data_IF_311258553308
#
_entry.id   IF_311258553308
#
_cell.length_a   1.000
_cell.length_b   1.000
_cell.length_c   1.000
_cell.angle_alpha   90.00
_cell.angle_beta   90.00
_cell.angle_gamma   90.00
#
_symmetry.space_group_name_H-M   'P 1'
#
loop_
_entity.id
_entity.type
_entity.pdbx_description
1 polymer ?
#
# COMPACT_ATOMS: atom_id res chain seq x y z
N UNK A 1 -4.06 -10.62 -26.45
CA UNK A 1 -5.02 -9.18 -26.96
C UNK A 1 -6.48 -9.50 -25.93
N UNK A 2 -6.44 -10.33 -25.97
CA UNK A 2 -8.09 -10.69 -25.24
C UNK A 2 -7.99 -10.93 -23.68
N UNK A 3 -7.15 -10.63 -22.91
CA UNK A 3 -6.76 -10.87 -22.05
C UNK A 3 -7.41 -9.10 -21.32
N UNK A 4 -6.17 -8.32 -21.75
CA UNK A 4 -6.53 -7.28 -21.05
C UNK A 4 -7.49 -6.07 -21.30
N UNK A 5 -8.75 -6.57 -22.24
CA UNK A 5 -10.41 -6.35 -22.54
C UNK A 5 -11.52 -6.98 -21.44
N UNK A 6 -10.67 -8.22 -21.51
CA UNK A 6 -11.87 -9.02 -20.29
C UNK A 6 -11.80 -8.22 -19.04
N UNK A 7 -10.14 -8.17 -18.10
CA UNK A 7 -9.89 -7.41 -17.21
C UNK A 7 -10.65 -5.96 -17.12
N UNK A 8 -10.65 -5.36 -18.03
CA UNK A 8 -11.53 -3.90 -18.12
C UNK A 8 -12.58 -3.94 -17.77
N UNK A 9 -13.30 -4.84 -18.67
CA UNK A 9 -14.94 -5.12 -18.68
C UNK A 9 -14.91 -5.58 -17.15
N UNK A 10 -14.34 -6.38 -16.15
CA UNK A 10 -14.25 -6.36 -14.84
C UNK A 10 -14.41 -5.60 -13.88
N UNK A 11 -13.59 -4.76 -14.04
CA UNK A 11 -13.01 -3.76 -13.17
C UNK A 11 -14.71 -2.40 -13.47
N UNK A 12 -15.03 -2.32 -14.90
CA UNK A 12 -16.23 -1.47 -15.44
C UNK A 12 -17.48 -2.17 -13.86
N UNK A 13 -17.50 -3.39 -14.78
CA UNK A 13 -18.44 -4.43 -13.66
C UNK A 13 -18.85 -4.01 -12.10
N UNK A 14 -17.48 -3.70 -11.37
CA UNK A 14 -17.73 -3.75 -10.26
C UNK A 14 -17.97 -2.25 -9.75
N UNK A 15 -17.76 -1.44 -10.32
CA UNK A 15 -18.04 -0.13 -10.12
C UNK A 15 -19.78 -0.06 -9.70
N UNK A 16 -20.75 -0.77 -11.10
CA UNK A 16 -22.43 -0.48 -10.68
C UNK A 16 -22.78 -1.42 -9.52
N UNK A 17 -21.79 -2.16 -9.15
CA UNK A 17 -22.38 -2.79 -8.11
C UNK A 17 -22.22 -2.08 -6.47
N UNK A 18 -21.48 -1.46 -6.57
CA UNK A 18 -20.82 -0.42 -5.48
C UNK A 18 -21.82 0.88 -5.57
N UNK A 19 -22.57 1.20 -6.49
CA UNK A 19 -23.66 2.30 -6.35
C UNK A 19 -25.04 1.98 -5.84
N UNK A 20 -24.94 0.67 -6.12
CA UNK A 20 -26.44 -0.25 -5.77
C UNK A 20 -26.51 -0.33 -3.96
N UNK A 21 -25.18 -0.17 -3.12
CA UNK A 21 -25.26 -1.04 -2.45
C UNK A 21 -25.42 0.22 -1.30
N UNK A 22 -25.34 1.43 -1.58
CA UNK A 22 -24.90 2.85 -0.71
C UNK A 22 -26.13 2.88 0.00
N UNK A 23 -27.70 2.27 0.52
CA UNK A 23 -28.00 2.86 1.10
C UNK A 23 -28.47 1.87 2.15
N UNK A 24 -27.64 1.84 3.09
CA UNK A 24 -28.24 1.35 5.12
C UNK A 24 -27.59 1.81 5.84
N UNK A 25 -27.73 2.91 6.34
CA UNK A 25 -27.46 3.30 7.23
C UNK A 25 -27.08 2.25 8.36
N UNK A 26 -25.71 1.70 8.86
CA UNK A 26 -25.36 1.52 10.48
C UNK A 26 -24.41 1.91 11.11
N UNK A 27 -24.16 2.95 11.88
CA UNK A 27 -22.86 3.28 12.59
C UNK A 27 -22.84 1.98 13.39
N UNK A 28 -21.92 1.59 12.76
CA UNK A 28 -21.11 0.27 13.99
C UNK A 28 -19.42 0.92 13.94
N UNK A 29 -19.52 1.23 15.08
CA UNK A 29 -18.20 1.88 15.22
C UNK A 29 -16.93 0.63 15.20
N UNK A 30 -16.19 1.15 14.00
CA UNK A 30 -15.20 0.36 13.48
C UNK A 30 -13.85 -0.04 14.77
N UNK A 31 -14.01 -1.00 14.79
CA UNK A 31 -13.41 -1.93 15.61
C UNK A 31 -12.03 -1.00 15.80
N UNK A 32 -11.41 -0.56 16.77
CA UNK A 32 -10.22 0.29 17.57
C UNK A 32 -9.46 -0.72 16.87
N UNK A 33 -8.58 0.01 15.90
CA UNK A 33 -7.42 -1.52 15.01
C UNK A 33 -6.43 -1.08 16.36
N UNK A 34 -6.46 -2.41 16.77
CA UNK A 34 -5.18 -2.09 17.95
C UNK A 34 -3.96 -2.21 17.41
N UNK A 35 -2.66 -1.47 17.55
CA UNK A 35 -1.85 -1.76 17.17
C UNK A 35 -1.30 -0.75 15.97
N UNK A 36 0.12 -0.70 15.62
CA UNK A 36 0.59 -0.09 14.30
C UNK A 36 0.29 -0.41 13.58
N UNK A 37 0.01 -0.06 12.09
CA UNK A 37 -0.85 0.02 10.97
C UNK A 37 0.10 0.60 10.18
N UNK A 38 0.20 0.44 8.70
CA UNK A 38 0.74 0.86 7.34
C UNK A 38 -0.12 0.58 6.41
N UNK A 39 -0.66 1.89 5.65
CA UNK A 39 -1.37 1.89 4.01
C UNK A 39 -0.53 2.15 3.58
N UNK A 40 -0.67 1.25 2.20
CA UNK A 40 0.12 1.25 0.89
C UNK A 40 -0.59 1.30 -0.18
N UNK A 41 -0.07 2.03 -1.33
CA UNK A 41 -1.13 1.93 -2.69
C UNK A 41 0.30 2.34 -3.62
N UNK A 42 -0.45 1.58 -4.78
CA UNK A 42 -0.09 1.97 -6.08
C UNK A 42 -0.60 2.81 -6.76
N UNK A 43 0.37 3.85 -7.74
CA UNK A 43 -0.56 4.67 -8.52
C UNK A 43 -0.17 4.36 -9.98
N UNK A 44 -1.03 3.89 -11.09
CA UNK A 44 -0.76 3.30 -12.55
C UNK A 44 -1.53 3.89 -13.16
N UNK A 45 -0.88 4.06 -14.65
CA UNK A 45 -2.43 4.21 -15.85
C UNK A 45 -1.05 4.58 -17.24
N UNK A 46 -1.97 3.76 -17.83
CA UNK A 46 -1.38 2.71 -18.92
C UNK A 46 -0.75 3.75 -20.19
N UNK A 47 -1.68 5.24 -20.34
CA UNK A 47 -1.13 6.41 -20.94
C UNK A 47 0.39 7.23 -20.42
N UNK A 48 0.78 6.52 -19.35
CA UNK A 48 1.60 7.45 -18.46
C UNK A 48 3.00 6.58 -18.25
N UNK A 49 4.27 6.86 -18.77
CA UNK A 49 5.71 6.00 -18.37
C UNK A 49 6.26 6.06 -17.30
N UNK A 50 5.25 6.63 -16.51
CA UNK A 50 5.48 6.82 -14.99
C UNK A 50 5.14 5.95 -13.85
N UNK A 51 4.86 5.80 -12.94
CA UNK A 51 3.80 5.09 -12.08
C UNK A 51 4.35 5.27 -10.60
N UNK A 52 3.36 6.06 -9.62
CA UNK A 52 3.61 6.24 -8.20
C UNK A 52 3.26 5.09 -7.44
N UNK A 53 4.22 5.08 -6.03
CA UNK A 53 4.11 4.14 -5.23
C UNK A 53 3.76 5.50 -3.73
N UNK A 54 3.07 4.68 -2.88
CA UNK A 54 3.28 5.74 -1.56
C UNK A 54 2.51 4.98 -0.51
N UNK A 55 2.95 5.23 0.68
CA UNK A 55 2.44 4.12 2.01
C UNK A 55 2.80 5.02 3.15
N UNK A 56 1.63 5.12 4.21
CA UNK A 56 1.68 5.63 5.20
C UNK A 56 1.42 4.78 6.44
N UNK A 57 2.04 5.08 7.15
CA UNK A 57 2.10 4.51 8.60
C UNK A 57 1.71 5.65 9.72
N UNK A 58 1.05 4.43 10.74
CA UNK A 58 0.81 5.25 12.29
C UNK A 58 0.93 4.43 13.31
N UNK A 59 1.19 4.94 14.33
CA UNK A 59 1.53 4.25 15.62
C UNK A 59 0.35 5.08 16.05
N UNK A 60 -0.63 4.36 17.15
CA UNK A 60 -1.97 4.96 17.65
C UNK A 60 -0.82 5.17 18.91
N UNK A 61 -0.01 4.28 19.96
CA UNK A 61 0.64 4.26 21.03
C UNK A 61 1.27 5.70 21.35
N UNK A 62 2.73 5.86 20.38
CA UNK A 62 3.15 6.90 20.27
C UNK A 62 2.47 8.14 19.56
N UNK A 63 1.48 7.68 18.58
CA UNK A 63 0.86 9.23 17.72
C UNK A 63 2.11 9.55 16.50
N UNK A 64 2.90 8.61 16.51
CA UNK A 64 4.14 8.69 15.07
C UNK A 64 3.35 8.50 13.79
N UNK A 65 4.25 8.91 13.05
CA UNK A 65 3.38 9.00 11.85
C UNK A 65 4.63 8.93 10.82
N UNK A 66 4.45 8.20 9.63
CA UNK A 66 5.36 8.12 8.74
C UNK A 66 5.12 7.79 7.71
N UNK A 67 5.77 8.45 6.45
CA UNK A 67 5.41 8.31 5.27
C UNK A 67 6.17 8.07 3.90
N UNK A 68 5.69 7.66 3.22
CA UNK A 68 6.57 7.52 2.13
C UNK A 68 6.07 7.69 0.51
N UNK A 69 6.70 8.96 0.01
CA UNK A 69 6.33 8.58 -1.18
C UNK A 69 7.30 8.51 -2.46
N UNK A 70 7.25 7.50 -3.54
CA UNK A 70 8.22 7.23 -4.63
C UNK A 70 7.48 7.15 -5.89
N UNK A 71 7.86 7.52 -7.12
CA UNK A 71 7.92 7.29 -8.71
C UNK A 71 8.86 6.02 -9.38
N UNK A 72 8.28 5.69 -10.03
CA UNK A 72 8.96 4.78 -10.36
C UNK A 72 8.49 4.45 -11.95
N UNK A 73 9.92 3.70 -13.06
CA UNK A 73 9.14 3.86 -14.33
C UNK A 73 8.41 2.39 -14.58
N UNK A 74 7.12 3.01 -15.03
CA UNK A 74 6.29 2.53 -15.12
C UNK A 74 6.13 0.93 -15.54
N UNK A 75 5.88 -0.18 -14.30
CA UNK A 75 5.69 -1.62 -14.62
C UNK A 75 4.53 -2.25 -15.41
N UNK A 76 4.61 -3.26 -16.00
CA UNK A 76 4.02 -4.22 -16.61
C UNK A 76 2.21 -3.68 -16.75
N UNK A 77 1.65 -4.18 -15.10
CA UNK A 77 0.17 -3.98 -14.71
C UNK A 77 -0.15 -2.70 -13.14
N UNK A 78 -1.10 -2.55 -12.89
CA UNK A 78 -1.55 -1.62 -11.84
C UNK A 78 -1.01 -3.04 -10.57
N UNK A 79 -1.28 -3.91 -10.40
CA UNK A 79 -0.89 -5.03 -9.38
C UNK A 79 0.56 -5.45 -9.52
N UNK A 80 1.20 -5.19 -10.06
CA UNK A 80 2.46 -5.08 -10.25
C UNK A 80 3.09 -3.86 -9.17
N UNK A 81 3.18 -2.77 -9.46
CA UNK A 81 2.52 -1.65 -8.60
C UNK A 81 1.93 -1.47 -7.33
N UNK A 82 1.16 -2.19 -7.30
CA UNK A 82 0.43 -2.30 -5.56
C UNK A 82 1.66 -3.55 -4.70
N UNK A 83 2.16 -4.39 -6.07
CA UNK A 83 2.88 -5.07 -4.95
C UNK A 83 4.39 -4.30 -4.79
N UNK A 84 5.08 -3.59 -5.54
CA UNK A 84 6.07 -2.95 -5.35
C UNK A 84 5.51 -2.22 -4.51
N UNK A 85 4.73 -1.47 -4.12
CA UNK A 85 4.17 -0.48 -3.19
C UNK A 85 4.35 -1.12 -1.95
N UNK A 86 4.23 -2.59 -1.41
CA UNK A 86 3.84 -3.14 -0.24
C UNK A 86 5.39 -3.70 0.07
N UNK A 87 6.29 -4.37 -1.10
CA UNK A 87 7.80 -4.41 -1.38
C UNK A 87 8.34 -3.10 -0.34
N UNK A 88 8.60 -1.59 -1.06
CA UNK A 88 9.06 -0.69 -0.67
C UNK A 88 8.55 0.03 0.66
N UNK A 89 7.34 -0.06 1.06
CA UNK A 89 6.70 -0.14 2.24
C UNK A 89 7.60 -1.31 3.48
N UNK A 90 7.50 -2.26 3.36
CA UNK A 90 8.53 -3.40 4.05
C UNK A 90 9.85 -3.02 4.21
N UNK A 91 10.42 -2.71 3.21
CA UNK A 91 11.55 -2.55 3.60
C UNK A 91 11.68 -0.73 4.23
N UNK A 92 10.98 0.17 4.27
CA UNK A 92 10.99 1.19 4.74
C UNK A 92 10.93 0.57 6.38
N UNK A 93 9.94 0.26 7.02
CA UNK A 93 9.47 -0.17 8.11
C UNK A 93 10.88 -1.13 8.85
N UNK A 94 11.34 -2.06 8.07
CA UNK A 94 12.63 -2.40 8.93
C UNK A 94 13.56 -1.28 8.75
N UNK A 95 13.85 -0.64 8.28
CA UNK A 95 14.95 0.31 8.38
C UNK A 95 14.49 1.25 9.54
N UNK A 96 13.29 1.38 9.64
CA UNK A 96 13.06 2.41 11.01
C UNK A 96 12.99 1.10 12.15
N UNK A 97 13.16 0.09 12.36
CA UNK A 97 13.43 -0.96 12.82
C UNK A 97 11.62 -1.79 13.87
N UNK A 98 10.53 -0.81 13.00
CA UNK A 98 9.19 -1.64 12.85
C UNK A 98 9.09 -2.92 12.27
N UNK A 99 9.46 -4.07 13.58
CA UNK A 99 9.32 -5.25 13.38
C UNK A 99 7.93 -6.09 13.46
N UNK A 100 7.20 -4.97 14.12
CA UNK A 100 5.87 -5.93 14.26
C UNK A 100 4.61 -4.84 13.26
N UNK A 101 4.35 -5.22 12.19
CA UNK A 101 3.56 -4.32 11.58
C UNK A 101 1.74 -5.15 10.86
N UNK A 102 1.03 -4.21 10.80
CA UNK A 102 -0.05 -4.57 10.30
C UNK A 102 -0.40 -3.85 8.67
N UNK A 103 0.20 -4.14 7.41
CA UNK A 103 -0.29 -3.72 6.53
C UNK A 103 -1.48 -4.21 5.72
N UNK A 104 -1.92 -2.45 5.10
CA UNK A 104 -3.04 -2.46 4.68
C UNK A 104 -3.55 -2.05 3.47
N UNK A 105 -4.43 -2.38 2.34
CA UNK A 105 -4.59 -2.22 0.93
C UNK A 105 -6.07 -2.62 0.94
N UNK A 106 -5.70 -1.19 -0.63
CA UNK A 106 -7.36 -1.79 -1.06
C UNK A 106 -7.10 -2.52 -2.07
N UNK A 107 -6.33 -3.36 -2.59
CA UNK A 107 -6.22 -4.50 -3.56
C UNK A 107 -6.13 -5.42 -2.70
N UNK A 108 -6.98 -5.95 -3.09
CA UNK A 108 -8.16 -7.53 -2.66
C UNK A 108 -7.20 -8.46 -3.24
N UNK A 109 -6.72 -8.13 -4.91
CA UNK A 109 -5.55 -9.27 -5.48
C UNK A 109 -4.32 -9.03 -4.83
N UNK A 110 -3.90 -8.01 -4.78
CA UNK A 110 -2.68 -8.40 -3.70
C UNK A 110 -2.75 -9.15 -2.49
N UNK A 111 -3.91 -8.80 -1.76
CA UNK A 111 -3.96 -9.61 -0.86
C UNK A 111 -3.93 -11.40 -0.75
N UNK A 112 -4.96 -11.20 -2.08
CA UNK A 112 -4.40 -12.86 -2.47
C UNK A 112 -3.62 -13.29 -2.71
N UNK A 113 -2.44 -12.26 -3.71
CA UNK A 113 -1.40 -12.93 -4.28
C UNK A 113 -0.46 -13.13 -3.44
N UNK A 114 -0.39 -12.72 -2.21
CA UNK A 114 0.53 -12.60 -1.17
C UNK A 114 0.38 -14.17 -0.43
N UNK A 115 -1.16 -13.81 -0.07
CA UNK A 115 -1.43 -14.86 0.57
C UNK A 115 -1.51 -16.56 -0.30
N UNK A 116 -0.89 -16.44 -1.37
CA UNK A 116 -1.14 -17.68 -2.09
C UNK A 116 -0.37 -17.51 -3.27
N UNK A 117 1.61 -17.34 -2.99
CA UNK A 117 1.81 -17.05 -4.00
C UNK A 117 2.12 -18.14 -5.13
N UNK A 118 2.15 -19.16 -5.25
CA UNK A 118 2.15 -20.48 -5.79
C UNK A 118 1.38 -19.87 -7.19
N UNK A 119 -0.06 -19.29 -7.19
CA UNK A 119 -1.08 -19.14 -7.83
C UNK A 119 -0.72 -18.03 -8.77
N UNK A 120 0.17 -17.25 -8.64
CA UNK A 120 0.95 -16.43 -9.52
C UNK A 120 2.25 -16.39 -9.92
N UNK A 121 2.57 -17.19 -10.62
CA UNK A 121 4.19 -17.06 -11.09
C UNK A 121 4.44 -16.05 -12.13
N UNK A 122 3.75 -14.92 -12.49
CA UNK A 122 4.35 -14.12 -13.51
C UNK A 122 4.66 -13.06 -12.57
N UNK A 123 4.71 -12.88 -11.07
CA UNK A 123 5.18 -12.02 -9.74
C UNK A 123 6.22 -12.65 -8.94
N UNK A 124 6.96 -14.19 -9.61
CA UNK A 124 7.36 -15.23 -8.28
C UNK A 124 8.55 -14.21 -7.82
N UNK A 125 9.48 -13.42 -8.94
CA UNK A 125 10.78 -12.44 -8.43
C UNK A 125 10.11 -11.50 -7.37
N UNK A 126 9.30 -11.03 -7.68
CA UNK A 126 8.70 -9.67 -6.26
C UNK A 126 8.47 -10.63 -5.23
N UNK A 127 7.35 -11.55 -5.59
CA UNK A 127 6.99 -12.79 -4.26
C UNK A 127 8.20 -13.20 -3.46
N UNK A 128 9.24 -13.40 -4.16
CA UNK A 128 10.25 -13.48 -3.13
C UNK A 128 10.96 -12.86 -2.26
N UNK A 129 10.99 -11.03 -2.65
CA UNK A 129 11.23 -10.34 -1.96
C UNK A 129 10.41 -9.86 -0.92
N UNK A 130 9.33 -9.65 -1.01
CA UNK A 130 8.14 -9.81 -0.15
C UNK A 130 8.44 -11.19 0.78
N UNK A 131 8.76 -12.50 0.41
CA UNK A 131 8.93 -13.43 1.32
C UNK A 131 10.33 -13.09 2.20
N UNK A 132 11.67 -12.54 1.92
CA UNK A 132 12.38 -12.44 2.50
C UNK A 132 12.17 -11.28 2.87
N UNK A 133 11.89 -10.12 3.12
CA UNK A 133 11.25 -9.14 4.01
C UNK A 133 10.08 -9.71 5.15
N UNK A 134 9.33 -10.65 4.42
CA UNK A 134 8.26 -10.94 5.68
C UNK A 134 9.16 -12.01 6.85
N UNK A 135 10.31 -12.49 6.26
CA UNK A 135 11.35 -13.67 7.38
C UNK A 135 11.81 -12.34 8.08
N UNK A 136 12.41 -11.08 8.22
CA UNK A 136 12.57 -10.66 8.94
C UNK A 136 11.64 -9.40 10.12
N UNK A 137 10.33 -9.41 9.91
CA UNK A 137 9.22 -9.37 10.48
C UNK A 137 8.98 -10.38 11.97
N UNK A 138 8.96 -9.95 13.18
CA UNK A 138 8.39 -10.97 14.20
C UNK A 138 6.83 -10.58 14.01
N UNK A 139 5.73 -9.75 13.37
CA UNK A 139 4.60 -9.58 12.97
C UNK A 139 4.69 -9.23 12.02
N UNK A 140 3.96 -9.98 11.06
CA UNK A 140 3.20 -9.08 9.78
C UNK A 140 1.82 -10.08 9.71
N UNK A 141 0.87 -8.86 9.36
CA UNK A 141 -0.24 -8.66 8.50
C UNK A 141 -0.20 -7.89 7.43
N UNK A 142 -1.40 -8.79 6.86
CA UNK A 142 -1.86 -8.00 5.75
C UNK A 142 -3.15 -8.27 4.71
N UNK A 143 -3.67 -6.42 5.05
CA UNK A 143 -5.12 -7.13 4.96
C UNK A 143 -6.21 -6.08 4.21
N UNK A 144 -7.18 -6.40 3.69
CA UNK A 144 -8.30 -5.74 2.68
C UNK A 144 -8.84 -4.56 3.96
N UNK A 145 -8.48 -3.26 3.48
CA UNK A 145 -9.54 -1.89 3.08
C UNK A 145 -10.32 -1.28 2.16
N UNK A 146 -11.46 -0.63 2.48
CA UNK A 146 -12.36 -0.41 1.78
C UNK A 146 -11.65 0.72 0.75
N UNK A 147 -11.26 1.22 -0.39
CA UNK A 147 -10.58 2.51 -1.15
C UNK A 147 -11.07 3.88 -0.04
N UNK A 148 -11.91 3.91 0.56
CA UNK A 148 -12.44 5.05 1.13
C UNK A 148 -11.96 5.29 2.35
N UNK A 149 -11.06 4.04 2.93
CA UNK A 149 -10.26 4.11 4.12
C UNK A 149 -8.49 4.14 3.61
N UNK A 150 -8.33 3.98 2.46
CA UNK A 150 -6.75 4.13 2.03
C UNK A 150 -6.61 5.31 1.06
N UNK A 151 -6.98 6.46 1.28
CA UNK A 151 -7.28 7.84 1.03
C UNK A 151 -5.89 8.73 1.22
N UNK A 152 -4.84 8.22 2.43
CA UNK A 152 -3.73 8.87 2.30
C UNK A 152 -2.47 7.76 1.66
N UNK A 153 -2.03 7.17 1.42
CA UNK A 153 -1.55 5.95 0.73
C UNK A 153 -1.67 6.76 -0.86
N UNK A 154 -3.29 6.33 -1.49
CA UNK A 154 -3.69 6.87 -2.86
C UNK A 154 -3.20 8.16 -3.19
N UNK A 155 -2.94 9.39 -2.49
CA UNK A 155 -2.64 10.50 -2.86
C UNK A 155 -0.97 10.74 -2.83
N UNK A 156 0.16 9.99 -1.69
CA UNK A 156 0.89 9.71 -1.82
C UNK A 156 1.55 9.60 -3.27
N UNK A 157 0.86 8.04 -3.53
CA UNK A 157 1.24 7.40 -5.02
C UNK A 157 0.61 8.20 -6.06
N UNK A 158 -0.15 8.73 -6.61
CA UNK A 158 -0.79 9.83 -7.11
C UNK A 158 -0.30 11.13 -7.32
N UNK A 159 0.11 11.55 -6.45
CA UNK A 159 1.05 12.72 -6.43
C UNK A 159 2.98 12.76 -7.00
N UNK A 160 3.37 11.47 -6.67
CA UNK A 160 4.65 10.73 -6.53
C UNK A 160 4.22 10.92 -8.61
N UNK A 161 3.32 9.92 -9.10
CA UNK A 161 3.06 9.65 -10.23
C UNK A 161 3.19 10.71 -11.33
N UNK A 162 2.41 11.76 -10.63
CA UNK A 162 2.33 13.51 -11.32
C UNK A 162 3.37 13.67 -11.45
N UNK A 163 4.67 13.71 -10.34
CA UNK A 163 5.94 14.74 -10.89
C UNK A 163 6.51 14.28 -11.96
N UNK A 164 7.02 15.11 -12.93
CA UNK A 164 7.98 15.12 -14.32
C UNK A 164 9.63 14.54 -13.83
N UNK A 165 9.92 14.70 -12.59
CA UNK A 165 11.37 14.47 -12.26
C UNK A 165 11.72 13.10 -11.39
N UNK A 166 11.93 12.46 -11.40
CA UNK A 166 12.38 11.30 -10.25
C UNK A 166 12.12 11.84 -8.51
N UNK A 167 11.20 11.22 -7.86
CA UNK A 167 10.97 11.42 -6.75
C UNK A 167 10.84 10.60 -5.62
N UNK A 168 11.88 10.69 -4.81
CA UNK A 168 12.38 9.31 -3.29
C UNK A 168 12.16 10.74 -2.20
N UNK A 169 10.62 10.41 -1.48
CA UNK A 169 10.52 10.78 -0.21
C UNK A 169 10.18 10.05 0.87
N UNK A 170 10.84 9.78 2.12
CA UNK A 170 10.50 9.68 3.00
C UNK A 170 10.52 10.47 4.71
N UNK A 171 9.74 10.53 5.35
CA UNK A 171 9.42 11.95 6.45
C UNK A 171 10.14 11.30 7.70
N UNK A 172 11.59 11.21 7.96
CA UNK A 172 12.19 10.59 8.80
C UNK A 172 12.26 12.20 9.77
N UNK A 173 11.32 12.27 10.54
CA UNK A 173 11.11 12.80 11.93
C UNK A 173 11.94 12.92 12.75
N UNK A 174 13.48 13.01 12.91
CA UNK A 174 14.38 13.33 13.67
C UNK A 174 13.42 13.25 15.12
N UNK A 175 13.53 11.85 16.33
CA UNK A 175 13.45 11.82 17.21
C UNK A 175 13.91 13.86 18.10
N UNK A 176 13.29 14.28 18.79
CA UNK A 176 13.33 15.79 19.03
C UNK A 176 14.80 15.45 20.49
N UNK A 177 15.64 16.04 20.35
CA UNK A 177 16.60 16.45 21.27
C UNK A 177 15.52 16.21 22.93
N UNK A 178 15.71 15.58 23.54
CA UNK A 178 15.44 15.86 24.90
C UNK A 178 16.02 16.80 25.14
N UNK A 179 15.45 18.14 25.24
CA UNK A 179 15.99 19.37 26.22
C UNK A 179 16.23 18.97 27.88
N UNK A 180 17.51 18.41 28.04
CA UNK A 180 18.21 17.64 29.48
C UNK A 180 17.81 18.86 30.72
N UNK A 181 17.65 18.29 31.68
CA UNK A 181 17.24 18.96 33.33
C UNK A 181 18.16 20.29 33.62
N UNK A 182 17.21 21.17 33.73
CA UNK A 182 18.02 22.22 34.73
C UNK A 182 17.56 21.98 36.05
#
# INVERSE_FOLDING_TARGET
>A
MESAITESRAWAAAQIVVEQANFSNSSLADPVQLGEWCQIDGAWKVTEWRAGIGWYNFDPDSGSTLIGSRNLRQGLSPLQTELEALIWAMQCMLVHNKRQMNFQTDCAQLVKMVSKPTEWPAFAILLEEVAKCRGMFQTFSLSYIPRAKNTKADKLARSARAQPHDVYYINSVPLVPLSGPA
#
